data_IF_694012905418
#
_entry.id   IF_694012905418
#
_cell.length_a   1.000
_cell.length_b   1.000
_cell.length_c   1.000
_cell.angle_alpha   90.00
_cell.angle_beta   90.00
_cell.angle_gamma   90.00
#
_symmetry.space_group_name_H-M   'P 1'
#
loop_
_entity.id
_entity.type
_entity.pdbx_description
1 polymer ?
#
# COMPACT_ATOMS: atom_id res chain seq x y z
N UNK A 1 -7.81 21.66 -22.03
CA UNK A 1 -6.17 21.53 -21.65
C UNK A 1 -6.77 21.51 -20.12
N UNK A 2 -6.79 20.48 -19.46
CA UNK A 2 -7.06 20.17 -17.94
C UNK A 2 -5.78 20.22 -16.65
N UNK A 3 -6.40 20.41 -15.56
CA UNK A 3 -5.62 20.44 -14.25
C UNK A 3 -5.46 19.35 -14.31
N UNK A 4 -5.02 18.64 -14.95
CA UNK A 4 -4.42 16.89 -15.20
C UNK A 4 -2.86 16.93 -15.83
N UNK A 5 -2.84 17.65 -16.68
CA UNK A 5 -1.75 18.21 -17.17
C UNK A 5 -0.94 19.00 -16.59
N UNK A 6 -1.04 19.57 -15.59
CA UNK A 6 -0.45 20.07 -14.55
C UNK A 6 0.10 19.29 -13.68
N UNK A 7 -0.77 18.54 -13.19
CA UNK A 7 -0.14 17.28 -12.44
C UNK A 7 1.01 16.07 -12.95
N UNK A 8 0.94 16.11 -14.19
CA UNK A 8 1.47 15.04 -15.18
C UNK A 8 3.19 15.93 -15.45
N UNK A 9 3.50 17.34 -15.10
CA UNK A 9 4.66 17.90 -14.77
C UNK A 9 5.68 16.94 -13.50
N UNK A 10 6.78 17.02 -14.18
CA UNK A 10 7.57 16.89 -12.57
C UNK A 10 7.46 17.57 -11.66
N UNK A 11 7.10 16.82 -10.48
CA UNK A 11 6.81 17.37 -9.02
C UNK A 11 8.10 18.19 -8.87
N UNK A 12 8.19 19.53 -8.78
CA UNK A 12 9.03 20.10 -7.81
C UNK A 12 9.33 19.43 -6.39
N UNK A 13 10.57 19.71 -6.28
CA UNK A 13 10.94 18.92 -4.94
C UNK A 13 10.10 19.42 -3.94
N UNK A 14 9.72 21.08 -3.64
CA UNK A 14 9.02 21.87 -2.93
C UNK A 14 7.48 21.21 -3.24
N UNK A 15 6.79 20.18 -3.94
CA UNK A 15 5.74 20.01 -3.91
C UNK A 15 5.83 18.25 -3.70
N UNK A 16 6.69 17.88 -3.76
CA UNK A 16 7.47 16.40 -3.31
C UNK A 16 7.69 16.51 -1.78
N UNK A 17 7.79 17.57 -1.34
CA UNK A 17 7.87 17.63 0.55
C UNK A 17 6.68 18.16 1.39
N UNK A 18 5.78 19.35 0.24
CA UNK A 18 4.99 19.46 0.91
C UNK A 18 3.51 18.57 0.69
N UNK A 19 3.75 17.40 -0.03
CA UNK A 19 2.97 16.38 -0.31
C UNK A 19 3.23 15.27 0.88
N UNK A 20 4.50 14.99 0.95
CA UNK A 20 5.40 14.40 2.26
C UNK A 20 4.54 14.71 3.31
N UNK A 21 4.96 16.17 3.91
CA UNK A 21 4.73 16.75 5.02
C UNK A 21 2.89 16.60 5.38
N UNK A 22 2.11 16.82 4.56
CA UNK A 22 0.40 16.89 4.15
C UNK A 22 0.54 15.05 5.04
N UNK A 23 0.82 13.97 3.69
CA UNK A 23 0.64 12.78 4.27
C UNK A 23 1.15 11.80 5.67
N UNK A 24 2.07 13.06 6.01
CA UNK A 24 3.35 12.54 7.33
C UNK A 24 1.77 11.66 8.28
N UNK A 25 1.17 12.36 8.65
CA UNK A 25 0.27 11.90 9.90
C UNK A 25 0.03 10.64 9.20
N UNK A 26 -1.05 10.50 8.13
CA UNK A 26 -1.88 9.46 7.40
C UNK A 26 -0.64 8.18 7.17
N UNK A 27 0.63 8.39 6.52
CA UNK A 27 1.97 7.26 7.25
C UNK A 27 2.37 6.89 8.40
N UNK A 28 2.41 7.75 8.77
CA UNK A 28 2.69 7.67 10.82
C UNK A 28 1.55 6.40 11.23
N UNK A 29 0.84 6.96 11.13
CA UNK A 29 -0.67 6.10 11.97
C UNK A 29 -0.31 4.57 10.93
N UNK A 30 -0.94 5.11 9.48
CA UNK A 30 -0.83 3.60 9.06
C UNK A 30 0.37 2.60 9.18
N UNK A 31 1.78 3.02 9.30
CA UNK A 31 2.50 2.42 9.76
C UNK A 31 2.64 1.72 11.18
N UNK A 32 2.31 2.74 11.94
CA UNK A 32 2.00 2.14 13.60
C UNK A 32 1.30 0.81 13.54
N UNK A 33 -0.03 1.45 12.87
CA UNK A 33 -0.90 0.17 13.40
C UNK A 33 -0.11 -0.89 12.80
N UNK A 34 -0.24 -1.23 11.22
CA UNK A 34 0.60 -2.05 10.24
C UNK A 34 1.96 -2.67 11.36
N UNK A 35 2.51 -2.28 12.25
CA UNK A 35 3.68 -2.53 12.47
C UNK A 35 3.26 -3.40 13.81
N UNK A 36 2.13 -2.60 14.56
CA UNK A 36 1.47 -3.29 15.87
C UNK A 36 1.04 -4.85 15.42
N UNK A 37 0.36 -4.91 14.26
CA UNK A 37 -0.26 -6.06 13.82
C UNK A 37 0.98 -7.41 13.06
N UNK A 38 2.04 -6.19 12.86
CA UNK A 38 3.25 -7.89 12.76
C UNK A 38 3.94 -7.81 13.73
N UNK A 39 3.85 -7.13 14.97
CA UNK A 39 4.64 -7.23 16.33
C UNK A 39 4.40 -8.65 16.97
N UNK A 40 5.55 -9.43 17.12
CA UNK A 40 5.87 -10.77 17.94
C UNK A 40 5.29 -11.69 16.78
N UNK A 41 4.79 -11.73 15.82
CA UNK A 41 4.18 -12.33 14.88
C UNK A 41 5.30 -12.92 13.63
N UNK A 42 5.71 -13.89 13.44
CA UNK A 42 6.74 -14.46 12.60
C UNK A 42 6.40 -15.84 11.53
N UNK A 43 5.24 -15.59 11.15
CA UNK A 43 4.65 -16.37 10.75
C UNK A 43 2.86 -15.66 10.01
N UNK A 44 2.55 -15.51 8.51
CA UNK A 44 1.49 -15.09 8.18
C UNK A 44 0.16 -16.31 9.07
N UNK A 45 -0.28 -16.18 9.68
CA UNK A 45 -1.54 -16.55 10.86
C UNK A 45 -3.11 -16.47 9.84
N UNK A 46 -4.10 -16.58 10.43
CA UNK A 46 -5.32 -16.09 9.91
C UNK A 46 -5.62 -15.13 10.37
N UNK A 47 -5.45 -15.29 11.82
CA UNK A 47 -5.19 -13.70 12.94
C UNK A 47 -4.41 -12.62 12.27
N UNK A 48 -3.34 -12.95 11.59
CA UNK A 48 -2.69 -11.94 10.89
C UNK A 48 -3.53 -11.31 9.95
N UNK A 49 -3.56 -11.94 9.21
CA UNK A 49 -4.87 -11.85 7.95
C UNK A 49 -6.19 -11.21 8.14
N UNK A 50 -6.73 -10.87 9.32
CA UNK A 50 -8.10 -10.43 9.90
C UNK A 50 -7.62 -9.36 10.04
N UNK A 51 -6.17 -9.35 10.97
CA UNK A 51 -6.31 -7.75 11.57
C UNK A 51 -5.06 -6.96 10.23
N UNK A 52 -4.80 -7.07 9.83
CA UNK A 52 -4.52 -6.42 8.17
C UNK A 52 -5.79 -6.14 7.58
N UNK A 53 -6.99 -7.34 7.21
CA UNK A 53 -7.94 -6.29 6.82
C UNK A 53 -8.75 -5.58 7.30
N UNK A 54 -8.98 -5.81 8.85
CA UNK A 54 -9.31 -4.30 9.64
C UNK A 54 -8.99 -3.30 9.34
N UNK A 55 -7.13 -3.59 9.08
CA UNK A 55 -6.32 -2.06 9.37
C UNK A 55 -6.77 -1.12 7.49
N UNK A 56 -6.74 -2.48 6.69
CA UNK A 56 -6.93 -1.42 5.42
C UNK A 56 -8.29 -1.29 4.92
N UNK A 57 -9.35 -1.87 5.28
CA UNK A 57 -10.78 -1.14 5.45
C UNK A 57 -11.05 0.13 6.32
N UNK A 58 -9.84 0.10 7.38
CA UNK A 58 -10.65 0.98 8.29
C UNK A 58 -9.78 1.97 7.80
N UNK A 59 -8.48 1.99 6.84
CA UNK A 59 -8.19 3.34 6.13
C UNK A 59 -8.31 3.77 4.77
N UNK A 60 -10.01 3.60 4.70
CA UNK A 60 -10.74 3.83 3.74
C UNK A 60 -10.37 3.11 2.04
N UNK A 61 -9.59 1.89 2.32
CA UNK A 61 -9.02 1.37 0.83
C UNK A 61 -10.04 0.71 0.15
N UNK A 62 -11.15 0.49 1.05
CA UNK A 62 -12.52 -0.20 0.12
C UNK A 62 -12.48 -2.01 0.27
N UNK A 63 -13.67 -2.78 0.82
CA UNK A 63 -13.26 -4.01 0.29
C UNK A 63 -13.13 -4.97 -0.32
N UNK A 64 -12.79 -4.56 -1.78
CA UNK A 64 -12.24 -5.43 -2.86
C UNK A 64 -11.15 -5.18 -2.93
N UNK A 65 -10.80 -3.65 -2.90
CA UNK A 65 -9.00 -3.20 -3.07
C UNK A 65 -8.30 -4.02 -1.57
N UNK A 66 -8.78 -4.28 -0.53
CA UNK A 66 -8.50 -5.18 0.65
C UNK A 66 -7.90 -6.27 0.10
N UNK A 67 -9.00 -7.30 -0.20
CA UNK A 67 -9.27 -8.79 -0.85
C UNK A 67 -7.85 -8.73 -1.58
N UNK A 68 -8.15 -8.22 -2.33
CA UNK A 68 -6.54 -7.63 -3.63
C UNK A 68 -5.38 -7.73 -3.27
N UNK A 69 -5.31 -6.88 -2.29
CA UNK A 69 -3.92 -6.70 -1.55
C UNK A 69 -3.58 -7.68 -0.88
N UNK A 70 -4.17 -8.82 0.02
CA UNK A 70 -4.35 -9.48 0.92
C UNK A 70 -3.68 -10.69 0.19
N UNK A 71 -4.50 -11.34 -0.76
CA UNK A 71 -4.54 -12.74 -1.85
C UNK A 71 -3.43 -12.55 -2.27
N UNK A 72 -3.06 -11.17 -2.92
CA UNK A 72 -1.39 -10.95 -3.86
C UNK A 72 -0.26 -10.52 -2.70
N UNK A 73 -0.21 -10.83 -1.63
CA UNK A 73 0.79 -10.21 0.11
C UNK A 73 1.03 -11.80 -0.19
N UNK A 74 -0.04 -12.57 0.46
CA UNK A 74 0.30 -14.20 0.96
C UNK A 74 1.37 -14.21 -0.18
N UNK A 75 0.51 -15.06 -1.80
CA UNK A 75 0.82 -15.52 -2.49
C UNK A 75 2.35 -15.15 -2.76
N UNK A 76 2.49 -13.92 -2.34
CA UNK A 76 4.37 -13.37 -2.61
C UNK A 76 5.40 -13.49 -1.33
N UNK A 77 4.69 -13.80 -0.22
CA UNK A 77 5.26 -13.84 1.26
C UNK A 77 5.46 -15.55 1.36
N UNK A 78 4.60 -16.53 0.88
CA UNK A 78 4.87 -17.80 0.45
C UNK A 78 5.68 -18.06 -0.56
N UNK A 79 6.20 -17.33 -1.57
CA UNK A 79 6.87 -17.51 -2.70
C UNK A 79 8.66 -16.90 -2.11
N UNK A 80 8.87 -15.79 -0.94
CA UNK A 80 10.24 -15.41 -0.40
C UNK A 80 10.67 -16.25 0.43
N UNK A 81 9.77 -16.89 0.97
CA UNK A 81 10.38 -17.65 2.54
C UNK A 81 10.98 -16.91 3.45
N UNK A 82 11.44 -15.65 3.22
CA UNK A 82 11.71 -15.05 4.68
C UNK A 82 10.78 -14.02 5.07
N UNK A 83 10.54 -14.63 6.38
CA UNK A 83 9.85 -14.16 7.40
C UNK A 83 9.92 -12.94 8.76
N UNK A 84 11.04 -12.01 8.12
CA UNK A 84 10.93 -10.82 9.13
C UNK A 84 9.75 -9.88 9.04
N UNK A 85 9.55 -9.15 10.36
CA UNK A 85 8.48 -7.96 10.71
C UNK A 85 8.82 -6.61 9.25
N UNK A 86 9.95 -6.65 8.89
CA UNK A 86 10.58 -5.53 8.03
C UNK A 86 10.43 -5.83 6.36
N UNK A 87 10.20 -7.06 6.23
CA UNK A 87 10.46 -7.87 5.11
C UNK A 87 8.43 -7.44 4.64
N UNK A 88 7.88 -8.19 5.64
CA UNK A 88 6.50 -8.14 5.31
C UNK A 88 6.06 -6.58 5.49
N UNK A 89 6.55 -5.90 5.78
CA UNK A 89 5.60 -4.50 5.68
C UNK A 89 6.29 -3.75 4.38
N UNK A 90 8.00 -4.35 3.71
CA UNK A 90 8.39 -4.20 2.85
C UNK A 90 7.42 -4.78 1.28
N UNK A 91 7.01 -5.96 1.32
CA UNK A 91 6.16 -6.79 0.38
C UNK A 91 4.93 -6.30 0.64
N UNK A 92 4.56 -6.07 1.70
CA UNK A 92 2.72 -5.08 1.51
C UNK A 92 3.16 -3.50 0.86
N UNK A 93 4.37 -2.69 0.64
CA UNK A 93 4.50 -1.23 0.48
C UNK A 93 4.35 -1.60 -1.33
N UNK A 94 5.23 -2.65 -1.29
CA UNK A 94 5.37 -3.41 -3.04
C UNK A 94 4.32 -3.57 -3.52
N UNK A 95 3.10 -4.43 -2.81
CA UNK A 95 2.41 -4.85 -3.57
C UNK A 95 0.86 -3.91 -4.20
N UNK A 96 1.11 -2.85 -3.00
CA UNK A 96 0.00 -1.46 -3.02
C UNK A 96 0.66 -0.69 -4.24
N UNK A 97 1.93 -0.21 -3.67
CA UNK A 97 2.73 0.42 -5.24
C UNK A 97 2.53 -0.44 -6.37
N UNK A 98 2.32 -1.11 -6.53
CA UNK A 98 2.52 -2.12 -8.14
C UNK A 98 1.02 -2.13 -8.37
N UNK A 99 -0.21 -2.10 -7.28
CA UNK A 99 -1.48 -2.28 -7.87
C UNK A 99 -2.32 -0.91 -7.90
N UNK A 100 -1.42 0.34 -7.97
CA UNK A 100 -1.85 1.69 -7.73
C UNK A 100 -0.90 1.76 -8.93
N UNK A 101 -0.24 1.22 -9.58
CA UNK A 101 0.78 1.49 -10.95
C UNK A 101 -0.07 0.73 -12.17
N UNK A 102 -0.38 -0.44 -11.86
CA UNK A 102 -1.17 -1.27 -12.64
C UNK A 102 -2.78 -0.41 -13.20
N UNK A 103 -3.30 -0.07 -11.69
CA UNK A 103 -4.09 0.85 -11.92
C UNK A 103 -4.14 2.04 -13.30
N UNK A 104 -3.18 2.65 -13.08
CA UNK A 104 -2.93 4.23 -13.60
C UNK A 104 -2.80 3.64 -15.29
N UNK A 105 -1.95 2.70 -15.28
CA UNK A 105 -1.31 2.48 -16.39
C UNK A 105 -2.64 1.35 -17.40
N UNK A 106 -4.03 0.87 -16.80
CA UNK A 106 -5.02 0.43 -17.20
C UNK A 106 -5.83 1.47 -17.80
N UNK A 107 -5.66 2.83 -16.93
CA UNK A 107 -6.61 4.29 -17.14
C UNK A 107 -5.94 5.13 -18.41
N UNK A 108 -4.68 4.90 -18.69
CA UNK A 108 -4.27 5.40 -19.73
C UNK A 108 -4.37 4.48 -21.02
N UNK A 109 -4.86 3.34 -20.76
CA UNK A 109 -5.26 2.96 -22.47
C UNK A 109 -6.52 2.79 -22.69
N UNK A 110 -7.30 2.97 -21.52
CA UNK A 110 -8.94 3.33 -21.81
C UNK A 110 -9.16 4.66 -22.38
N UNK A 111 -8.41 5.67 -22.27
CA UNK A 111 -8.05 6.95 -22.60
C UNK A 111 -7.65 7.58 -23.99
N UNK A 112 -7.41 6.37 -24.90
CA UNK A 112 -6.60 6.58 -26.11
C UNK A 112 -7.94 6.04 -27.26
#
# INVERSE_FOLDING_TARGET
MGIFDFFKRNKTEEEKESLSKGLEKTKTSFLSKLSNTFFGRTKIDEEFLDDLEETLVSADVGIETTLKIISRFEARVAKEKYTGVNDLNRILKEEISSLLQAHNTKLNLEMN
#
